data_IF_669571731333
#
_entry.id   IF_669571731333
#
_cell.length_a   1.000
_cell.length_b   1.000
_cell.length_c   1.000
_cell.angle_alpha   90.00
_cell.angle_beta   90.00
_cell.angle_gamma   90.00
#
_symmetry.space_group_name_H-M   'P 1'
#
loop_
_entity.id
_entity.type
_entity.pdbx_description
1 polymer ?
#
# COMPACT_ATOMS: atom_id res chain seq x y z
N UNK A 1 0.73 -15.38 5.50
CA UNK A 1 0.44 -14.20 5.52
C UNK A 1 0.70 -13.70 4.44
N UNK A 2 1.77 -14.18 3.48
CA UNK A 2 2.03 -13.11 2.13
C UNK A 2 1.09 -13.62 0.90
N UNK A 3 0.22 -14.15 0.88
CA UNK A 3 -0.82 -14.66 0.00
C UNK A 3 -1.56 -14.01 -0.12
N UNK A 4 -2.47 -13.90 1.58
CA UNK A 4 -3.64 -12.78 1.53
C UNK A 4 -3.23 -11.39 1.07
N UNK A 5 -1.97 -11.03 2.01
CA UNK A 5 -1.60 -9.72 1.86
C UNK A 5 -1.11 -9.13 0.64
N UNK A 6 -1.08 -10.13 -0.86
CA UNK A 6 -0.17 -9.90 -2.17
C UNK A 6 -2.01 -9.73 -2.67
N UNK A 7 -2.79 -10.88 -2.08
CA UNK A 7 -4.17 -10.56 -2.61
C UNK A 7 -5.10 -9.48 -2.65
N UNK A 8 -4.86 -9.54 -1.56
CA UNK A 8 -5.84 -7.62 -0.77
C UNK A 8 -5.09 -6.97 -1.65
N UNK A 9 -3.83 -6.51 -1.51
CA UNK A 9 -3.14 -5.79 -2.53
C UNK A 9 -3.69 -5.58 -3.85
N UNK A 10 -3.51 -6.70 -5.11
CA UNK A 10 -3.90 -7.10 -6.05
C UNK A 10 -5.08 -6.12 -5.95
N UNK A 11 -5.94 -6.80 -5.13
CA UNK A 11 -7.74 -6.10 -5.31
C UNK A 11 -8.06 -4.92 -4.92
N UNK A 12 -7.49 -4.58 -4.29
CA UNK A 12 -7.53 -3.33 -4.13
C UNK A 12 -7.09 -1.72 -5.12
N UNK A 13 -6.41 -2.31 -6.11
CA UNK A 13 -5.40 -2.25 -7.53
C UNK A 13 -4.41 -0.97 -6.95
N UNK A 14 -3.44 -1.43 -6.27
CA UNK A 14 -2.33 -0.77 -5.80
C UNK A 14 -1.39 -0.17 -6.78
N UNK A 15 -1.30 1.12 -7.28
CA UNK A 15 -0.42 1.31 -7.91
C UNK A 15 0.76 2.22 -7.49
N UNK A 16 1.68 2.13 -7.75
CA UNK A 16 3.03 2.84 -7.33
C UNK A 16 4.03 3.47 -8.03
N UNK A 17 3.84 4.82 -8.03
CA UNK A 17 4.46 5.51 -8.99
C UNK A 17 6.21 5.74 -8.72
N UNK A 18 6.83 6.38 -9.30
CA UNK A 18 8.53 6.06 -9.30
C UNK A 18 8.56 7.48 -7.91
N UNK A 19 9.68 7.13 -7.40
CA UNK A 19 9.85 7.60 -6.48
C UNK A 19 10.73 9.02 -7.02
N UNK A 20 10.55 10.30 -6.47
CA UNK A 20 11.71 11.45 -6.72
C UNK A 20 12.52 11.17 -5.67
N UNK A 21 13.76 11.55 -6.40
CA UNK A 21 14.68 11.98 -4.53
C UNK A 21 14.77 14.00 -4.69
N UNK A 22 14.49 14.04 -3.21
CA UNK A 22 14.97 15.09 -2.95
C UNK A 22 16.26 15.56 -2.55
N UNK A 23 16.23 17.06 -3.34
CA UNK A 23 17.55 17.26 -3.82
C UNK A 23 18.12 18.21 -2.23
N UNK A 24 18.85 18.87 -2.17
CA UNK A 24 18.86 19.80 -1.25
C UNK A 24 20.89 19.70 -0.89
N UNK A 25 21.14 21.16 -1.26
CA UNK A 25 22.47 21.35 -0.54
C UNK A 25 22.82 21.99 0.81
N UNK A 26 21.88 22.02 1.07
CA UNK A 26 21.27 22.48 2.65
C UNK A 26 21.36 21.50 3.61
N UNK A 27 21.41 21.66 4.79
CA UNK A 27 21.38 20.54 5.78
C UNK A 27 20.45 20.39 6.41
N UNK A 28 19.68 21.92 6.20
CA UNK A 28 18.24 21.67 6.78
C UNK A 28 17.04 22.27 5.45
N UNK A 29 16.10 21.47 5.50
CA UNK A 29 15.29 21.92 4.30
C UNK A 29 13.72 21.34 4.64
N UNK A 30 13.28 22.20 3.56
CA UNK A 30 11.26 21.92 4.18
C UNK A 30 10.91 21.70 2.59
N UNK A 31 9.78 20.54 2.14
CA UNK A 31 9.15 20.19 0.96
C UNK A 31 7.80 20.42 1.79
N UNK A 32 6.83 21.07 0.54
CA UNK A 32 5.51 21.48 0.52
C UNK A 32 5.01 20.17 0.05
N UNK A 33 4.38 19.38 0.14
CA UNK A 33 3.76 18.33 -1.13
C UNK A 33 2.35 18.29 -0.81
N UNK A 34 1.33 18.97 -1.85
CA UNK A 34 0.33 19.50 -2.25
C UNK A 34 -0.80 18.22 -1.89
N UNK A 35 -1.89 18.09 -1.67
CA UNK A 35 -2.82 17.17 -1.79
C UNK A 35 -2.91 16.59 -2.87
N UNK A 36 -2.68 14.98 -2.90
CA UNK A 36 -2.97 14.20 -4.22
C UNK A 36 -3.82 13.55 -4.38
N UNK A 37 -4.65 13.40 -3.62
CA UNK A 37 -5.73 12.99 -3.18
C UNK A 37 -5.19 10.95 -3.65
N UNK A 38 -4.01 10.93 -3.18
CA UNK A 38 -3.73 9.40 -3.38
C UNK A 38 -3.19 9.50 -2.11
N UNK A 39 -2.23 8.43 -1.69
CA UNK A 39 -0.68 8.20 -0.40
C UNK A 39 0.24 8.72 -1.18
N UNK A 40 0.95 9.20 -0.43
CA UNK A 40 2.24 9.28 -0.69
C UNK A 40 3.83 8.30 0.11
N UNK A 41 4.39 8.12 -0.41
CA UNK A 41 5.06 7.38 0.19
C UNK A 41 6.71 7.98 0.54
N UNK A 42 7.06 8.03 1.61
CA UNK A 42 8.50 8.34 1.44
C UNK A 42 9.38 7.51 2.39
N UNK A 43 10.30 7.18 1.56
CA UNK A 43 11.67 6.72 2.17
C UNK A 43 13.38 7.36 2.60
N UNK A 44 13.85 7.08 3.33
CA UNK A 44 14.86 7.96 4.21
C UNK A 44 16.03 6.43 3.89
N UNK A 45 17.26 6.73 3.79
CA UNK A 45 18.37 6.25 3.67
C UNK A 45 19.13 6.40 4.61
N UNK A 46 19.86 7.73 4.84
CA UNK A 46 20.73 8.16 5.69
C UNK A 46 20.52 9.45 7.10
N UNK A 47 19.43 9.54 6.59
CA UNK A 47 18.66 10.72 7.76
C UNK A 47 17.61 10.37 7.77
N UNK A 48 16.82 10.68 8.96
CA UNK A 48 15.31 10.81 9.42
C UNK A 48 14.83 12.22 8.94
N UNK A 49 13.51 11.96 9.04
CA UNK A 49 12.82 13.28 8.03
C UNK A 49 11.93 13.63 8.91
N UNK A 50 11.11 14.52 9.12
CA UNK A 50 9.76 15.00 9.78
C UNK A 50 8.52 14.93 8.44
N UNK A 51 7.58 14.80 9.24
CA UNK A 51 6.16 14.82 8.28
C UNK A 51 5.55 15.06 9.15
N UNK A 52 4.68 16.54 8.64
CA UNK A 52 3.76 17.84 9.06
C UNK A 52 2.78 17.52 8.83
N UNK A 53 1.55 16.76 9.22
CA UNK A 53 0.65 16.99 8.61
C UNK A 53 -0.32 17.71 9.71
N UNK A 54 -1.30 18.94 9.02
CA UNK A 54 -1.84 20.03 10.43
C UNK A 54 -0.72 20.58 11.49
N UNK A 55 -0.86 19.54 12.68
CA UNK A 55 -0.74 19.49 14.06
C UNK A 55 -0.02 18.16 14.16
N UNK A 56 -0.41 17.30 13.28
CA UNK A 56 0.29 16.15 13.40
C UNK A 56 1.49 16.20 13.14
N UNK A 57 2.59 15.50 13.77
CA UNK A 57 4.24 15.67 13.46
C UNK A 57 4.32 13.69 13.45
N UNK A 58 5.01 13.49 12.70
CA UNK A 58 5.64 11.69 12.78
C UNK A 58 7.16 12.15 12.13
N UNK A 59 8.25 11.28 12.12
CA UNK A 59 9.34 11.11 12.22
C UNK A 59 9.37 9.24 11.33
N UNK A 60 10.06 9.63 10.21
CA UNK A 60 10.74 8.73 9.24
C UNK A 60 12.05 8.46 9.23
N UNK A 61 12.01 7.53 10.63
CA UNK A 61 14.01 7.27 10.71
C UNK A 61 14.81 6.87 9.38
N UNK A 62 16.16 7.15 9.57
CA UNK A 62 17.20 6.56 8.89
C UNK A 62 16.93 5.31 8.19
N UNK A 63 16.85 5.17 7.14
CA UNK A 63 16.52 3.18 6.37
C UNK A 63 15.44 3.29 6.58
N UNK A 64 14.40 3.49 6.99
CA UNK A 64 12.94 2.94 7.04
C UNK A 64 11.66 4.05 6.01
N UNK A 65 10.98 3.37 5.93
CA UNK A 65 9.66 3.89 4.62
C UNK A 65 8.81 4.10 5.30
N UNK A 66 7.66 5.20 5.39
CA UNK A 66 6.57 5.42 5.78
C UNK A 66 5.43 5.88 4.45
N UNK A 67 4.33 5.24 4.56
CA UNK A 67 2.85 5.87 3.75
C UNK A 67 2.46 6.45 4.00
N UNK A 68 2.09 7.96 3.84
CA UNK A 68 1.25 8.71 4.30
C UNK A 68 -0.02 8.99 3.58
N UNK A 69 -0.89 9.23 4.20
CA UNK A 69 -2.41 9.70 3.73
C UNK A 69 -2.52 10.69 2.96
N UNK A 70 -2.63 10.51 1.61
CA UNK A 70 -2.48 12.04 0.51
C UNK A 70 -3.26 13.36 0.27
N UNK A 71 -4.51 13.00 1.82
CA UNK A 71 -6.06 14.02 1.04
C UNK A 71 -5.87 15.27 2.13
N UNK A 72 -4.55 15.83 2.79
CA UNK A 72 -3.97 16.57 3.55
C UNK A 72 -2.83 16.89 2.94
N UNK A 73 -2.64 18.63 2.99
CA UNK A 73 -1.15 19.09 2.34
C UNK A 73 -0.32 18.15 3.59
N UNK A 74 0.71 17.91 3.11
CA UNK A 74 1.89 17.49 3.84
C UNK A 74 2.93 18.27 3.97
N UNK A 75 3.78 18.48 4.55
CA UNK A 75 5.64 19.33 4.67
C UNK A 75 6.01 18.04 5.48
N UNK A 76 7.14 17.62 4.82
CA UNK A 76 8.51 16.97 4.85
C UNK A 76 9.87 18.27 5.02
N UNK A 77 10.47 17.88 6.04
CA UNK A 77 11.71 18.45 6.71
C UNK A 77 12.33 17.46 7.02
N UNK A 78 13.73 18.34 7.46
CA UNK A 78 14.84 17.99 7.53
C UNK A 78 15.39 17.78 9.62
N UNK A 79 14.43 18.81 9.91
CA UNK A 79 14.02 19.46 11.37
C UNK A 79 12.34 19.40 11.56
N UNK A 80 12.45 19.45 13.05
CA UNK A 80 10.63 19.82 13.72
C UNK A 80 11.01 21.24 13.54
N UNK A 81 11.54 21.72 13.34
CA UNK A 81 11.42 23.60 12.47
C UNK A 81 10.85 23.94 11.65
N UNK A 82 10.27 24.91 10.76
CA UNK A 82 10.39 24.80 9.19
C UNK A 82 11.25 25.63 8.89
N UNK A 83 12.27 24.62 8.09
CA UNK A 83 13.24 25.65 7.43
C UNK A 83 12.61 26.24 6.03
N UNK A 84 13.86 27.43 5.06
CA UNK A 84 13.13 27.74 4.25
C UNK A 84 13.32 26.88 2.82
N UNK A 85 12.43 26.55 2.14
CA UNK A 85 12.53 25.76 1.12
C UNK A 85 13.61 25.56 0.78
N UNK A 86 13.92 24.30 -0.38
CA UNK A 86 14.85 24.15 -0.73
C UNK A 86 15.44 25.04 -2.17
N UNK A 87 16.36 25.55 -2.34
CA UNK A 87 16.41 26.41 -3.96
C UNK A 87 15.69 25.57 -5.43
N UNK A 88 15.98 24.57 -5.11
CA UNK A 88 14.72 23.75 -6.25
C UNK A 88 14.76 22.06 -5.73
N UNK A 89 13.80 22.41 -5.23
CA UNK A 89 13.33 20.88 -5.16
C UNK A 89 12.69 20.03 -6.92
N UNK A 90 13.98 19.85 -7.54
CA UNK A 90 13.68 19.63 -8.94
C UNK A 90 13.22 18.42 -8.78
N UNK A 91 12.12 18.26 -9.20
CA UNK A 91 11.60 16.76 -9.92
C UNK A 91 11.93 15.96 -10.60
N UNK A 92 13.42 15.70 -10.79
CA UNK A 92 14.44 14.31 -11.45
C UNK A 92 13.49 13.28 -11.53
N UNK A 93 13.41 12.76 -12.72
CA UNK A 93 13.43 11.23 -12.92
C UNK A 93 15.15 10.84 -13.04
N UNK A 94 15.67 10.40 -12.61
CA UNK A 94 16.95 10.43 -11.79
C UNK A 94 18.32 10.56 -13.09
N UNK A 95 18.77 11.43 -13.06
CA UNK A 95 19.95 11.40 -13.60
C UNK A 95 21.36 10.78 -12.86
N UNK A 96 21.90 10.00 -13.93
CA UNK A 96 22.90 8.81 -14.04
C UNK A 96 24.06 9.69 -12.65
N UNK A 97 24.80 10.69 -12.38
CA UNK A 97 26.28 11.09 -12.09
C UNK A 97 26.12 11.99 -10.87
N UNK A 98 24.60 12.21 -9.99
CA UNK A 98 24.56 13.01 -8.75
C UNK A 98 24.20 12.04 -7.50
N UNK A 99 24.01 11.19 -7.86
CA UNK A 99 23.35 9.62 -6.86
C UNK A 99 24.29 9.91 -5.75
N UNK A 100 25.17 10.13 -5.45
CA UNK A 100 26.19 10.35 -4.07
C UNK A 100 26.13 11.37 -2.69
N UNK A 101 25.70 12.33 -3.69
CA UNK A 101 25.42 13.84 -2.75
C UNK A 101 24.43 14.32 -2.37
N UNK A 102 23.25 13.54 -2.87
CA UNK A 102 21.61 13.23 -2.03
C UNK A 102 21.24 13.13 -1.02
N UNK A 103 20.12 14.02 -0.59
CA UNK A 103 19.84 14.10 0.64
C UNK A 103 19.05 12.76 1.54
N UNK A 104 19.50 11.43 0.15
CA UNK A 104 18.81 10.46 0.44
C UNK A 104 17.43 10.18 0.82
N UNK A 105 16.77 10.67 0.38
CA UNK A 105 15.03 11.14 0.82
C UNK A 105 14.50 10.68 -0.75
N UNK A 106 13.44 9.70 -0.45
CA UNK A 106 12.84 9.18 -1.57
C UNK A 106 11.42 9.57 -1.61
N UNK A 107 10.65 10.27 -2.36
CA UNK A 107 9.33 10.83 -2.02
C UNK A 107 8.57 10.19 -3.52
N UNK A 108 7.76 9.02 -3.48
CA UNK A 108 6.47 8.98 -4.14
C UNK A 108 5.18 9.01 -4.37
N UNK A 109 4.53 8.73 -5.19
CA UNK A 109 2.97 8.50 -4.78
C UNK A 109 2.58 7.07 -5.02
N UNK A 110 1.61 6.40 -4.12
CA UNK A 110 1.00 5.45 -3.98
C UNK A 110 -0.10 5.71 -4.36
N UNK A 111 -1.49 5.12 -5.23
CA UNK A 111 -2.74 5.02 -5.99
C UNK A 111 -3.12 3.66 -5.58
N UNK A 112 -4.21 4.01 -4.20
CA UNK A 112 -5.11 3.11 -3.76
C UNK A 112 -6.72 3.45 -4.74
N UNK A 113 -7.14 1.91 -5.12
CA UNK A 113 -8.34 2.33 -5.80
C UNK A 113 -9.62 2.12 -4.42
N UNK A 114 -10.52 2.93 -4.91
CA UNK A 114 -11.56 3.24 -4.32
C UNK A 114 -11.85 2.14 -2.90
N UNK A 115 -12.35 2.39 -2.02
CA UNK A 115 -12.56 1.49 -1.18
C UNK A 115 -10.99 0.65 -0.03
N UNK A 116 -9.97 0.85 -0.99
CA UNK A 116 -8.71 0.92 -0.13
C UNK A 116 -8.57 1.29 1.59
N UNK A 117 -8.58 2.44 1.71
CA UNK A 117 -8.95 2.96 3.01
C UNK A 117 -9.13 2.17 3.92
N UNK A 118 -10.85 1.58 3.97
CA UNK A 118 -11.69 0.71 4.27
C UNK A 118 -11.14 -0.42 4.86
N UNK A 119 -10.80 -1.33 3.27
CA UNK A 119 -10.02 -2.33 3.57
C UNK A 119 -8.66 -2.71 4.66
N UNK A 120 -7.89 -1.50 3.85
CA UNK A 120 -6.66 -1.62 4.77
C UNK A 120 -6.52 -1.09 6.30
N UNK A 121 -7.48 -0.43 6.25
CA UNK A 121 -7.71 0.57 7.62
C UNK A 121 -6.34 0.89 7.81
N UNK A 122 -5.52 1.32 7.26
CA UNK A 122 -4.30 2.30 7.52
C UNK A 122 -4.23 3.06 8.54
N UNK A 123 -3.44 3.88 9.18
CA UNK A 123 -2.93 4.66 9.94
C UNK A 123 -2.94 5.78 9.23
N UNK A 124 -3.27 7.33 9.53
CA UNK A 124 -2.78 7.92 8.95
C UNK A 124 -0.93 8.15 8.44
N UNK A 125 -0.30 7.74 9.09
CA UNK A 125 0.72 7.49 8.69
C UNK A 125 1.15 6.02 9.30
N UNK A 126 1.78 5.40 8.30
CA UNK A 126 1.98 4.27 8.06
C UNK A 126 3.99 3.80 7.89
N UNK A 127 4.40 2.99 9.00
CA UNK A 127 5.93 3.23 8.71
C UNK A 127 6.40 1.95 8.68
N UNK A 128 7.51 1.62 8.14
CA UNK A 128 8.14 0.47 8.32
C UNK A 128 8.50 0.14 9.70
N UNK A 129 8.95 -1.31 10.28
CA UNK A 129 9.52 -1.69 11.54
C UNK A 129 8.73 -0.65 13.23
N UNK A 130 10.04 -1.33 13.72
CA UNK A 130 9.36 -0.50 15.06
C UNK A 130 10.54 0.70 15.05
N UNK A 131 10.09 2.03 15.65
CA UNK A 131 10.39 3.25 15.68
C UNK A 131 12.21 3.44 16.06
N UNK A 132 13.26 4.04 15.35
CA UNK A 132 14.47 3.81 15.95
C UNK A 132 15.06 2.49 14.45
N UNK A 133 14.37 1.85 14.71
CA UNK A 133 14.89 0.29 13.64
C UNK A 133 15.41 0.30 12.08
N UNK A 134 16.15 0.48 11.28
CA UNK A 134 16.27 0.61 9.86
C UNK A 134 14.90 -0.98 9.04
N UNK A 135 15.15 -0.88 8.11
CA UNK A 135 14.07 -2.39 7.46
C UNK A 135 14.92 -2.17 6.62
N UNK A 136 15.54 -3.47 6.82
CA UNK A 136 16.52 -4.18 6.26
C UNK A 136 16.18 -4.35 4.68
N UNK A 137 14.57 -4.21 3.90
CA UNK A 137 14.43 -4.59 3.00
C UNK A 137 13.99 -3.45 1.92
N UNK A 138 13.76 -2.28 3.07
CA UNK A 138 13.88 -0.62 2.55
C UNK A 138 15.42 -0.25 2.12
N UNK A 139 16.36 -0.45 3.23
CA UNK A 139 17.55 -0.55 3.01
C UNK A 139 18.44 -1.26 1.69
N UNK A 140 17.87 -2.28 1.50
CA UNK A 140 18.15 -3.31 0.25
C UNK A 140 17.46 -2.21 -1.24
N UNK A 141 16.33 -1.66 -1.23
CA UNK A 141 15.82 -1.34 -2.31
C UNK A 141 16.36 0.25 -2.36
N UNK A 142 17.07 1.05 -1.52
CA UNK A 142 17.60 1.85 -1.75
C UNK A 142 18.69 2.32 -2.26
N UNK A 143 19.52 1.08 -1.93
CA UNK A 143 21.02 0.80 -2.21
C UNK A 143 21.16 0.24 -4.09
N UNK A 144 19.81 -0.19 -4.47
CA UNK A 144 19.72 -0.26 -5.08
C UNK A 144 19.26 0.45 -6.35
N UNK A 145 18.14 1.46 -5.46
CA UNK A 145 18.18 3.13 -6.21
C UNK A 145 19.24 3.49 -6.67
N UNK A 146 20.59 3.68 -5.68
CA UNK A 146 21.75 4.26 -6.26
C UNK A 146 22.49 3.48 -7.52
N UNK A 147 22.35 2.53 -7.84
CA UNK A 147 23.16 1.69 -8.73
C UNK A 147 22.71 1.78 -10.72
N UNK A 148 21.02 2.42 -10.52
CA UNK A 148 20.53 2.06 -11.56
C UNK A 148 21.04 3.25 -12.48
N UNK A 149 21.45 2.73 -13.56
CA UNK A 149 22.43 3.09 -14.43
C UNK A 149 20.62 3.79 -15.74
N UNK A 150 20.94 4.97 -16.02
CA UNK A 150 19.62 5.27 -16.80
C UNK A 150 19.29 4.61 -17.96
N UNK A 151 19.43 3.30 -18.46
CA UNK A 151 19.02 2.43 -19.45
C UNK A 151 17.58 2.46 -19.22
N UNK A 152 17.72 1.53 -20.71
CA UNK A 152 16.24 1.38 -21.11
C UNK A 152 15.34 0.48 -19.89
N UNK A 153 15.55 0.24 -19.19
CA UNK A 153 14.54 -0.40 -18.14
C UNK A 153 14.71 0.06 -17.01
N UNK A 154 15.33 1.25 -16.78
CA UNK A 154 15.25 2.26 -15.75
C UNK A 154 13.82 2.61 -14.92
N UNK A 155 12.91 3.24 -15.74
CA UNK A 155 11.46 3.62 -14.89
C UNK A 155 10.62 2.04 -14.24
N UNK A 156 10.97 0.96 -15.16
CA UNK A 156 10.58 -0.25 -14.71
C UNK A 156 10.94 -0.89 -13.34
N UNK A 157 12.17 -0.64 -13.39
CA UNK A 157 13.48 -0.92 -12.28
C UNK A 157 12.82 0.11 -10.97
N UNK A 158 12.67 1.35 -11.33
CA UNK A 158 12.11 2.28 -10.39
C UNK A 158 10.76 1.87 -9.42
N UNK A 159 10.25 1.54 -10.59
CA UNK A 159 8.67 1.31 -9.92
C UNK A 159 8.52 0.02 -9.20
N UNK A 160 9.42 -0.96 -9.48
CA UNK A 160 9.50 -2.37 -9.01
C UNK A 160 9.87 -2.08 -7.48
N UNK A 161 11.16 -1.08 -6.85
CA UNK A 161 11.58 -0.68 -6.19
C UNK A 161 10.93 0.24 -5.11
N UNK A 162 9.99 0.86 -5.94
CA UNK A 162 8.98 1.57 -5.32
C UNK A 162 7.77 0.99 -4.16
N UNK A 163 7.45 -0.34 -5.34
CA UNK A 163 6.72 -0.92 -5.07
C UNK A 163 7.55 -1.92 -4.08
N UNK A 164 8.64 -2.50 -4.08
CA UNK A 164 9.39 -3.01 -2.88
C UNK A 164 9.10 -2.03 -1.93
N UNK A 165 9.31 -0.92 -1.53
CA UNK A 165 9.26 -0.31 -0.29
C UNK A 165 7.12 0.02 0.24
N UNK A 166 6.67 0.35 -0.70
CA UNK A 166 4.99 0.43 -0.08
C UNK A 166 4.73 -1.20 0.37
N UNK A 167 5.18 -1.74 -0.62
CA UNK A 167 4.44 -3.56 0.00
C UNK A 167 4.99 -3.87 1.52
N UNK A 168 6.59 -3.40 1.60
CA UNK A 168 6.83 -3.64 2.72
C UNK A 168 6.24 -2.60 3.98
N UNK A 169 5.94 -1.15 3.56
CA UNK A 169 5.43 -0.82 4.79
C UNK A 169 3.68 -1.42 4.97
N UNK A 170 3.02 -1.86 4.13
CA UNK A 170 1.66 -2.92 4.10
C UNK A 170 1.96 -4.05 4.94
N UNK A 171 3.26 -4.53 4.58
CA UNK A 171 3.55 -6.09 5.43
C UNK A 171 3.66 -5.72 6.94
N UNK A 172 4.42 -4.90 7.07
CA UNK A 172 4.90 -4.51 8.63
C UNK A 172 3.46 -3.72 9.30
N UNK A 173 2.65 -3.15 8.27
CA UNK A 173 1.45 -2.27 8.97
C UNK A 173 -0.19 -3.44 8.85
N UNK A 174 0.18 -4.46 8.76
CA UNK A 174 -1.11 -5.59 8.07
C UNK A 174 -2.11 -4.73 8.69
N UNK A 175 -3.81 -5.10 7.71
CA UNK A 175 -4.85 -4.72 7.69
C UNK A 175 -4.83 -5.37 9.31
N UNK A 176 -5.73 -5.39 10.43
CA UNK A 176 -5.84 -5.78 11.12
C UNK A 176 -7.11 -6.87 11.01
N UNK A 177 -7.73 -7.34 9.62
CA UNK A 177 -7.78 -8.94 9.35
C UNK A 177 -6.93 -10.10 9.37
N UNK A 178 -6.05 -9.57 8.76
CA UNK A 178 -4.99 -10.49 8.64
C UNK A 178 -3.24 -9.86 10.15
N UNK A 179 -4.01 -9.62 11.47
CA UNK A 179 -2.62 -9.81 12.26
C UNK A 179 -3.31 -11.20 13.00
N UNK A 180 -4.35 -11.76 13.14
CA UNK A 180 -4.70 -12.68 13.42
C UNK A 180 -4.26 -13.88 12.41
N UNK A 181 -3.33 -15.00 12.75
CA UNK A 181 -2.31 -15.56 11.95
C UNK A 181 -3.38 -16.97 11.44
N UNK A 182 -4.43 -17.13 12.53
CA UNK A 182 -5.20 -18.74 11.80
C UNK A 182 -6.73 -18.04 11.09
N UNK A 183 -7.00 -16.29 11.26
CA UNK A 183 -7.62 -15.85 10.29
C UNK A 183 -6.66 -15.46 8.95
N UNK A 184 -5.69 -15.24 9.00
CA UNK A 184 -4.82 -14.85 8.13
C UNK A 184 -4.64 -15.90 6.82
N UNK A 185 -4.91 -17.23 7.32
CA UNK A 185 -4.56 -18.25 6.79
C UNK A 185 -6.05 -18.92 6.11
N UNK A 186 -7.17 -18.35 6.38
CA UNK A 186 -8.38 -18.60 5.86
C UNK A 186 -8.61 -17.53 4.91
N UNK A 187 -7.79 -16.33 4.69
CA UNK A 187 -8.04 -15.24 3.88
C UNK A 187 -7.14 -15.40 2.92
N UNK A 188 -6.60 -15.83 3.20
CA UNK A 188 -5.54 -16.43 2.14
C UNK A 188 -6.49 -17.76 1.42
N UNK A 189 -7.17 -18.53 1.04
CA UNK A 189 -8.04 -19.21 0.70
C UNK A 189 -8.91 -19.11 0.14
N UNK A 190 -9.94 -17.66 1.39
CA UNK A 190 -10.99 -16.49 0.72
C UNK A 190 -10.90 -16.01 -0.01
N UNK A 191 -9.34 -15.38 -0.55
CA UNK A 191 -9.19 -14.52 -1.34
C UNK A 191 -8.47 -15.40 -2.45
N UNK A 192 -8.99 -16.28 -2.66
CA UNK A 192 -8.41 -16.79 -3.63
C UNK A 192 -9.70 -16.65 -5.03
N UNK A 193 -9.26 -15.86 -6.24
CA UNK A 193 -10.57 -15.34 -7.12
C UNK A 193 -10.90 -16.13 -7.69
N UNK A 194 -10.33 -17.16 -7.99
CA UNK A 194 -11.23 -18.86 -8.97
C UNK A 194 -11.87 -19.78 -7.75
N UNK A 195 -12.00 -19.23 -6.81
CA UNK A 195 -11.99 -20.01 -5.59
C UNK A 195 -13.87 -19.74 -4.81
N UNK A 196 -15.04 -20.60 -4.34
CA UNK A 196 -15.61 -20.21 -3.52
C UNK A 196 -16.06 -21.51 -2.79
N UNK A 197 -14.52 -21.19 -1.74
CA UNK A 197 -14.28 -22.18 -0.89
C UNK A 197 -15.82 -22.58 -0.13
N UNK A 198 -16.18 -23.53 0.37
CA UNK A 198 -16.77 -23.61 1.47
C UNK A 198 -16.48 -23.36 2.92
N UNK A 199 -17.19 -22.76 4.04
CA UNK A 199 -16.80 -22.71 5.26
C UNK A 199 -15.84 -23.55 5.63
N UNK A 200 -16.45 -24.88 5.18
CA UNK A 200 -15.37 -26.45 5.95
C UNK A 200 -14.21 -26.57 4.94
N UNK A 201 -14.05 -26.24 4.06
CA UNK A 201 -12.96 -26.31 3.01
C UNK A 201 -11.85 -24.80 3.13
N UNK A 202 -12.47 -23.95 3.83
CA UNK A 202 -11.67 -22.19 4.64
C UNK A 202 -10.99 -23.24 5.59
N UNK A 203 -11.38 -23.88 6.49
CA UNK A 203 -10.95 -24.43 7.68
C UNK A 203 -10.07 -25.64 7.68
N UNK A 204 -10.42 -26.48 6.39
CA UNK A 204 -9.09 -27.77 6.27
C UNK A 204 -7.82 -26.99 7.31
N UNK A 205 -7.09 -28.10 8.24
CA UNK A 205 -5.82 -28.17 9.05
C UNK A 205 -5.79 -26.30 9.64
N UNK A 206 -6.71 -26.15 9.89
CA UNK A 206 -6.98 -24.64 10.66
C UNK A 206 -8.00 -25.49 12.26
N UNK A 207 -7.22 -25.11 13.08
CA UNK A 207 -7.92 -25.50 14.40
C UNK A 207 -8.83 -24.40 14.86
N UNK A 208 -9.94 -24.54 14.40
CA UNK A 208 -11.41 -23.75 14.07
C UNK A 208 -12.49 -23.77 14.22
N UNK A 209 -13.55 -23.59 15.11
CA UNK A 209 -15.29 -24.16 14.75
C UNK A 209 -15.73 -23.41 13.88
N UNK A 210 -16.46 -23.17 13.04
CA UNK A 210 -17.57 -22.45 12.13
C UNK A 210 -18.05 -21.14 12.54
N UNK A 211 -18.17 -21.74 13.52
CA UNK A 211 -18.84 -20.36 15.00
C UNK A 211 -17.51 -19.49 15.26
N UNK A 212 -16.45 -19.71 15.58
CA UNK A 212 -15.48 -19.05 16.14
C UNK A 212 -14.94 -18.33 14.61
N UNK A 213 -14.56 -18.97 13.64
CA UNK A 213 -14.08 -17.95 12.05
C UNK A 213 -15.13 -17.04 11.87
N UNK A 214 -16.53 -16.84 12.00
CA UNK A 214 -17.59 -16.31 11.86
C UNK A 214 -17.33 -14.38 12.94
N UNK A 215 -17.20 -15.19 14.44
CA UNK A 215 -17.07 -14.31 15.31
C UNK A 215 -15.79 -13.31 15.17
N UNK A 216 -14.67 -13.98 14.21
CA UNK A 216 -13.40 -13.45 14.33
C UNK A 216 -13.19 -12.76 13.47
N UNK A 217 -14.10 -13.32 12.24
CA UNK A 217 -14.30 -12.32 11.08
C UNK A 217 -15.31 -11.08 11.00
N UNK A 218 -16.04 -11.26 11.60
CA UNK A 218 -16.92 -10.08 11.79
C UNK A 218 -15.86 -8.72 12.61
N UNK A 219 -15.37 -9.89 14.00
CA UNK A 219 -14.58 -8.34 15.13
C UNK A 219 -13.64 -8.11 13.85
N UNK A 220 -12.96 -8.52 12.98
CA UNK A 220 -11.46 -8.11 12.67
C UNK A 220 -12.19 -7.33 11.20
N UNK A 221 -13.43 -7.49 10.63
CA UNK A 221 -13.67 -6.93 9.04
C UNK A 221 -14.98 -6.02 9.52
N UNK A 222 -16.25 -6.45 10.44
CA UNK A 222 -17.82 -6.45 9.97
C UNK A 222 -18.54 -7.31 9.30
N UNK A 223 -17.66 -8.58 8.96
CA UNK A 223 -18.57 -8.99 7.59
C UNK A 223 -18.73 -10.47 8.18
N UNK A 224 -19.52 -11.20 7.52
CA UNK A 224 -19.35 -12.61 7.50
C UNK A 224 -18.20 -13.49 6.96
N UNK A 225 -17.57 -14.40 6.34
CA UNK A 225 -16.71 -14.74 5.61
C UNK A 225 -17.38 -14.93 4.46
N UNK A 226 -18.66 -15.08 4.21
CA UNK A 226 -19.40 -15.19 3.04
C UNK A 226 -19.06 -13.97 2.36
N UNK A 227 -19.61 -12.93 3.19
CA UNK A 227 -20.49 -11.37 2.72
C UNK A 227 -18.78 -10.90 2.22
N UNK A 228 -17.48 -11.31 3.49
CA UNK A 228 -15.87 -10.58 2.78
C UNK A 228 -15.45 -11.35 1.31
N UNK A 229 -15.58 -12.53 1.49
CA UNK A 229 -15.27 -13.45 -0.34
C UNK A 229 -16.17 -12.67 -1.36
N UNK A 230 -17.29 -12.44 -1.23
CA UNK A 230 -17.87 -11.70 -2.11
C UNK A 230 -17.54 -10.21 -2.47
N UNK A 231 -17.30 -9.44 -1.52
CA UNK A 231 -16.59 -8.37 -1.57
C UNK A 231 -15.35 -8.71 -1.92
N UNK A 232 -14.44 -9.52 -1.66
CA UNK A 232 -13.14 -9.19 -2.09
C UNK A 232 -13.30 -9.51 -3.97
N UNK A 233 -14.35 -10.79 -4.10
CA UNK A 233 -13.86 -11.10 -5.74
C UNK A 233 -14.72 -9.58 -6.06
N UNK A 234 -15.81 -8.89 -5.96
CA UNK A 234 -16.41 -8.13 -6.62
C UNK A 234 -14.74 -6.66 -6.61
N UNK A 235 -13.98 -6.42 -5.62
CA UNK A 235 -12.88 -5.61 -5.35
C UNK A 235 -12.21 -5.82 -6.81
N UNK A 236 -11.76 -7.64 -7.00
CA UNK A 236 -10.91 -8.09 -8.15
C UNK A 236 -11.26 -8.28 -9.16
N UNK A 237 -12.81 -7.78 -9.37
CA UNK A 237 -13.41 -7.65 -10.65
C UNK A 237 -13.53 -6.13 -11.08
N UNK A 238 -13.33 -5.26 -10.29
CA UNK A 238 -13.46 -4.51 -10.44
C UNK A 238 -11.84 -3.46 -10.97
N UNK A 239 -10.86 -4.08 -10.01
CA UNK A 239 -9.76 -3.98 -10.47
C UNK A 239 -8.85 -4.33 -12.02
N UNK A 240 -9.67 -5.61 -12.15
CA UNK A 240 -9.44 -6.25 -13.38
C UNK A 240 -9.86 -5.11 -14.97
N UNK A 241 -11.84 -5.11 -14.59
CA UNK A 241 -12.18 -3.71 -15.32
C UNK A 241 -11.30 -2.19 -15.31
N UNK A 242 -10.53 -1.86 -14.26
CA UNK A 242 -10.20 -0.75 -14.66
C UNK A 242 -8.54 -0.96 -14.86
N UNK A 243 -8.02 -1.87 -15.36
CA UNK A 243 -6.61 -2.49 -16.07
C UNK A 243 -7.04 -2.52 -17.50
N UNK A 244 -8.25 -2.42 -18.13
CA UNK A 244 -8.59 -2.73 -19.42
C UNK A 244 -8.99 -4.08 -19.32
N UNK A 245 -9.51 -5.06 -18.88
CA UNK A 245 -9.31 -6.56 -19.47
C UNK A 245 -11.37 -6.77 -19.72
N UNK A 246 -11.44 -7.41 -20.73
CA UNK A 246 -12.51 -7.49 -21.56
C UNK A 246 -13.54 -8.10 -20.39
N UNK A 247 -14.72 -7.25 -20.44
CA UNK A 247 -15.80 -7.51 -19.12
C UNK A 247 -16.64 -8.72 -19.71
N UNK A 248 -16.46 -9.66 -20.14
CA UNK A 248 -16.55 -11.11 -20.75
C UNK A 248 -15.72 -12.14 -20.18
N UNK A 249 -14.20 -11.43 -20.22
CA UNK A 249 -13.48 -12.41 -19.91
C UNK A 249 -13.11 -12.51 -18.37
N UNK A 250 -13.75 -11.43 -17.95
CA UNK A 250 -14.05 -10.82 -16.36
C UNK A 250 -15.19 -11.56 -15.73
N UNK A 251 -16.00 -11.34 -16.09
CA UNK A 251 -17.26 -12.09 -15.87
C UNK A 251 -17.22 -13.65 -16.05
N UNK A 252 -16.82 -14.14 -16.51
CA UNK A 252 -16.00 -15.99 -16.74
C UNK A 252 -15.35 -16.17 -15.86
N UNK A 253 -14.04 -15.60 -15.75
CA UNK A 253 -13.22 -15.23 -14.73
C UNK A 253 -13.62 -15.49 -13.25
N UNK A 254 -14.55 -14.78 -12.95
CA UNK A 254 -14.83 -14.55 -11.87
C UNK A 254 -16.38 -15.06 -11.16
N UNK A 255 -16.32 -15.94 -12.29
CA UNK A 255 -17.43 -17.08 -12.36
C UNK A 255 -19.34 -16.51 -12.01
N UNK A 256 -19.39 -15.07 -12.84
CA UNK A 256 -20.57 -14.38 -13.04
C UNK A 256 -21.51 -14.98 -14.45
N UNK A 257 -22.62 -15.42 -14.35
CA UNK A 257 -23.48 -16.10 -15.63
C UNK A 257 -23.44 -14.49 -16.83
N UNK A 258 -23.25 -13.46 -16.94
CA UNK A 258 -22.90 -12.79 -17.54
C UNK A 258 -22.49 -11.65 -17.16
N UNK A 259 -22.71 -10.37 -18.01
CA UNK A 259 -21.58 -9.23 -17.90
C UNK A 259 -22.76 -8.30 -17.13
N UNK A 260 -24.07 -8.44 -17.35
CA UNK A 260 -25.23 -7.82 -17.02
C UNK A 260 -25.21 -8.21 -15.56
N UNK A 261 -25.23 -9.58 -14.63
CA UNK A 261 -25.10 -10.04 -13.59
C UNK A 261 -23.74 -9.41 -13.02
N UNK A 262 -22.63 -9.28 -13.48
CA UNK A 262 -21.55 -8.89 -12.95
C UNK A 262 -21.71 -7.53 -12.75
N UNK A 263 -22.13 -6.51 -13.15
CA UNK A 263 -22.20 -4.65 -12.96
C UNK A 263 -23.34 -4.69 -12.07
N UNK A 264 -24.74 -5.70 -12.06
CA UNK A 264 -25.52 -5.52 -11.00
C UNK A 264 -24.50 -5.61 -9.78
N UNK A 265 -24.19 -7.15 -9.44
CA UNK A 265 -23.43 -6.79 -8.27
C UNK A 265 -22.65 -5.80 -7.94
N UNK A 266 -21.48 -5.01 -9.05
CA UNK A 266 -20.57 -3.73 -8.36
C UNK A 266 -21.59 -2.78 -8.20
N UNK A 267 -22.72 -2.58 -8.70
CA UNK A 267 -23.60 -1.41 -7.94
C UNK A 267 -23.80 -1.86 -6.85
N UNK A 268 -23.94 -2.70 -6.27
CA UNK A 268 -24.71 -3.03 -5.21
C UNK A 268 -23.19 -3.56 -4.05
N UNK A 269 -21.97 -3.14 -4.38
CA UNK A 269 -21.06 -3.39 -3.27
C UNK A 269 -21.24 -2.69 -2.22
N UNK A 270 -21.30 -2.60 -1.22
CA UNK A 270 -20.81 -1.51 -0.18
C UNK A 270 -19.97 -2.27 0.55
N UNK A 271 -18.56 -1.39 1.08
CA UNK A 271 -17.80 -2.00 1.82
C UNK A 271 -18.63 -2.11 3.32
N UNK A 272 -17.75 -3.28 3.79
CA UNK A 272 -17.72 -3.92 5.66
C UNK A 272 -17.73 -2.47 5.72
N UNK A 273 -18.46 -2.22 6.95
CA UNK A 273 -18.94 -1.06 7.61
C UNK A 273 -17.94 -1.10 8.88
N UNK A 274 -16.38 -0.67 9.27
CA UNK A 274 -15.68 -1.29 10.08
C UNK A 274 -16.50 -0.08 11.40
N UNK A 275 -17.75 -0.52 12.31
CA UNK A 275 -18.32 0.19 13.18
C UNK A 275 -17.24 0.75 14.06
N UNK A 276 -16.04 1.62 14.32
CA UNK A 276 -15.74 1.97 15.11
C UNK A 276 -16.46 2.19 16.70
#
# INVERSE_FOLDING_TARGET
MGDALRALIDAVGLQVGPGTEVRSDDEAWTLDVEPTGTHAWVATRSRSVWIRRGDDIAIVDAGTAALVEGHVPMTISTGPERSDPPEAAETYAFPHEALFALTGVLVGTATLGPLADEVLALPPLASTGPPGAPSPDVGLALRHVGHLDGGRWHGAQQQALAGLVVTTVLRDNPPPMLGDNSLARVLDRLFDPAGRPSVRELLVGIDMSERTLERRCVAATGCSPAQLGRWYRLLAVRSALSRGDRPSDVATRFGFSTTSSMRRALERVRPPTNRR
#
